data_IF_592240778718
#
_entry.id   IF_592240778718
#
_cell.length_a   1.000
_cell.length_b   1.000
_cell.length_c   1.000
_cell.angle_alpha   90.00
_cell.angle_beta   90.00
_cell.angle_gamma   90.00
#
_symmetry.space_group_name_H-M   'P 1'
#
loop_
_entity.id
_entity.type
_entity.pdbx_description
1 polymer ?
#
# COMPACT_ATOMS: atom_id res chain seq x y z
N UNK A 1 -4.50 -9.08 -1.66
CA UNK A 1 -3.59 -9.13 -0.67
C UNK A 1 -2.32 -9.28 -1.20
N UNK A 2 -1.08 -8.06 -0.89
CA UNK A 2 0.31 -9.35 -1.00
C UNK A 2 1.07 -9.39 0.24
N UNK A 3 1.43 -10.06 0.90
CA UNK A 3 1.99 -10.48 2.31
C UNK A 3 3.59 -10.52 1.62
N UNK A 4 4.27 -9.97 2.15
CA UNK A 4 5.60 -9.88 2.66
C UNK A 4 6.03 -10.76 3.81
N UNK A 5 6.78 -11.91 3.25
CA UNK A 5 7.00 -12.97 4.73
C UNK A 5 9.36 -12.43 4.79
N UNK A 6 9.87 -12.40 5.87
CA UNK A 6 10.98 -12.62 5.79
C UNK A 6 11.58 -13.54 5.66
N UNK A 7 12.92 -13.86 5.45
CA UNK A 7 13.20 -15.55 5.73
C UNK A 7 13.54 -15.74 7.14
N UNK A 8 13.09 -17.15 7.71
CA UNK A 8 13.66 -17.52 8.91
C UNK A 8 15.28 -17.56 9.28
N UNK A 9 15.34 -17.42 10.61
CA UNK A 9 16.95 -17.73 10.70
C UNK A 9 17.74 -18.39 9.83
N UNK A 10 19.03 -17.70 9.45
CA UNK A 10 19.93 -18.13 8.95
C UNK A 10 21.45 -17.87 10.06
N UNK A 11 22.04 -18.49 9.36
CA UNK A 11 23.90 -18.38 10.20
C UNK A 11 24.04 -17.02 10.97
N UNK A 12 23.63 -16.97 11.71
CA UNK A 12 24.38 -15.74 12.57
C UNK A 12 25.71 -15.54 12.93
N UNK A 13 26.50 -16.43 12.54
CA UNK A 13 28.11 -16.33 12.42
C UNK A 13 28.83 -15.41 11.14
N UNK A 14 28.56 -15.46 10.27
CA UNK A 14 28.78 -14.61 9.33
C UNK A 14 27.64 -13.48 8.73
N UNK A 15 27.82 -12.44 7.99
CA UNK A 15 27.43 -11.52 7.14
C UNK A 15 26.38 -11.61 6.09
N UNK A 16 25.35 -11.40 6.40
CA UNK A 16 24.24 -11.74 5.30
C UNK A 16 24.80 -11.23 3.93
N UNK A 17 23.64 -10.39 3.52
CA UNK A 17 23.86 -9.72 1.87
C UNK A 17 23.52 -10.84 1.18
N UNK A 18 24.43 -10.73 -0.06
CA UNK A 18 24.42 -11.80 -0.76
C UNK A 18 25.30 -13.11 -0.66
N UNK A 19 25.11 -13.58 1.06
CA UNK A 19 25.67 -14.73 0.95
C UNK A 19 25.07 -15.87 0.16
N UNK A 20 25.55 -17.30 0.24
CA UNK A 20 24.98 -18.36 -0.10
C UNK A 20 24.24 -18.91 1.26
N UNK A 21 24.19 -18.38 2.16
CA UNK A 21 23.78 -19.12 3.12
C UNK A 21 22.42 -19.47 3.51
N UNK A 22 22.14 -20.79 3.70
CA UNK A 22 20.35 -21.27 3.79
C UNK A 22 19.94 -21.14 5.08
N UNK A 23 18.36 -21.58 5.65
CA UNK A 23 18.28 -21.46 6.74
C UNK A 23 18.83 -22.81 8.19
N UNK A 24 19.05 -21.91 9.10
CA UNK A 24 19.14 -22.97 10.30
C UNK A 24 18.20 -23.73 10.70
N UNK A 25 18.66 -24.69 11.67
CA UNK A 25 17.58 -25.29 11.80
C UNK A 25 16.09 -24.75 12.76
N UNK A 26 16.93 -24.02 13.37
CA UNK A 26 15.87 -22.97 14.35
C UNK A 26 14.99 -21.75 13.47
N UNK A 27 15.64 -21.73 12.31
CA UNK A 27 15.19 -21.01 10.98
C UNK A 27 14.22 -21.80 9.86
N UNK A 28 14.36 -22.70 10.14
CA UNK A 28 13.40 -23.99 9.71
C UNK A 28 12.04 -24.44 10.45
N UNK A 29 12.43 -24.21 11.67
CA UNK A 29 10.84 -24.23 12.56
C UNK A 29 10.49 -23.44 12.65
N UNK A 30 11.07 -21.84 12.92
CA UNK A 30 10.16 -21.02 12.53
C UNK A 30 9.37 -20.68 11.34
N UNK A 31 9.98 -21.11 9.68
CA UNK A 31 9.15 -21.05 8.73
C UNK A 31 7.95 -22.29 8.95
N UNK A 32 8.26 -22.98 9.58
CA UNK A 32 6.89 -24.66 9.67
C UNK A 32 5.92 -23.93 10.53
N UNK A 33 6.66 -23.06 11.91
CA UNK A 33 5.15 -22.69 12.79
C UNK A 33 5.03 -21.33 11.98
N UNK A 34 5.40 -20.67 11.44
CA UNK A 34 5.02 -19.50 10.31
C UNK A 34 3.60 -19.86 9.65
N UNK A 35 3.82 -21.43 8.96
CA UNK A 35 2.90 -21.29 7.87
C UNK A 35 1.77 -22.15 8.44
N UNK A 36 0.98 -22.08 9.87
CA UNK A 36 0.19 -22.04 10.44
C UNK A 36 -0.83 -20.93 10.43
N UNK A 37 -0.24 -19.49 9.97
CA UNK A 37 -1.19 -18.63 9.14
C UNK A 37 -1.46 -18.57 7.73
N UNK A 38 -1.44 -19.71 7.31
CA UNK A 38 -2.42 -20.13 6.16
C UNK A 38 -2.91 -21.28 5.99
N UNK A 39 -3.51 -21.55 7.26
CA UNK A 39 -4.29 -22.95 7.41
C UNK A 39 -5.43 -22.67 7.16
N UNK A 40 -6.16 -23.96 6.61
CA UNK A 40 -7.50 -23.73 5.80
C UNK A 40 -7.69 -23.08 4.80
N UNK A 41 -6.47 -22.61 4.30
CA UNK A 41 -7.01 -21.66 2.96
C UNK A 41 -7.57 -20.28 3.55
N UNK A 42 -7.06 -19.86 4.44
CA UNK A 42 -7.85 -18.57 5.39
C UNK A 42 -7.80 -17.48 4.70
N UNK A 43 -5.98 -16.88 4.30
CA UNK A 43 -5.14 -16.33 3.30
C UNK A 43 -5.64 -16.17 1.27
N UNK A 44 -6.25 -17.42 1.31
CA UNK A 44 -6.36 -17.73 -0.60
C UNK A 44 -4.77 -17.02 -0.96
N UNK A 45 -3.70 -17.89 -0.39
CA UNK A 45 -2.59 -17.67 -1.37
C UNK A 45 -2.34 -18.44 -2.26
N UNK A 46 -2.42 -17.92 -3.78
CA UNK A 46 -2.07 -18.92 -5.04
C UNK A 46 -0.97 -18.21 -6.26
N UNK A 47 -0.51 -17.67 -5.23
CA UNK A 47 1.21 -17.24 -5.91
C UNK A 47 2.06 -16.55 -4.80
N UNK A 48 3.32 -17.73 -5.17
CA UNK A 48 4.68 -17.52 -4.57
C UNK A 48 6.01 -16.80 -4.74
N UNK A 49 6.32 -15.74 -4.75
CA UNK A 49 7.34 -15.09 -5.37
C UNK A 49 8.36 -15.45 -4.09
N UNK A 50 10.06 -15.44 -4.54
CA UNK A 50 11.20 -15.13 -3.52
C UNK A 50 12.30 -14.37 -4.33
N UNK A 51 12.93 -13.77 -3.25
CA UNK A 51 14.51 -13.70 -3.84
C UNK A 51 15.05 -15.09 -3.80
N UNK A 52 15.66 -14.95 -4.73
CA UNK A 52 16.80 -15.96 -5.37
C UNK A 52 18.00 -16.32 -4.21
N UNK A 53 18.12 -15.88 -3.33
CA UNK A 53 19.14 -15.70 -2.01
C UNK A 53 19.00 -16.83 -1.31
N UNK A 54 19.88 -18.30 -1.15
CA UNK A 54 19.20 -19.04 -0.52
C UNK A 54 18.24 -19.42 0.61
N UNK A 55 18.57 -18.75 1.64
CA UNK A 55 17.38 -18.79 2.91
C UNK A 55 16.48 -17.82 2.63
N UNK A 56 16.30 -17.73 1.61
CA UNK A 56 14.83 -17.12 0.85
C UNK A 56 14.07 -18.18 0.26
N UNK A 57 14.96 -18.70 -0.64
CA UNK A 57 14.61 -19.94 -1.07
C UNK A 57 14.32 -20.98 0.01
N UNK A 58 14.95 -21.43 0.61
CA UNK A 58 14.67 -22.27 1.30
C UNK A 58 13.13 -22.01 2.39
N UNK A 59 13.05 -20.68 2.76
CA UNK A 59 12.07 -20.38 3.43
C UNK A 59 10.68 -20.47 2.34
N UNK A 60 10.58 -19.99 1.33
CA UNK A 60 9.38 -20.60 0.27
C UNK A 60 9.41 -21.77 0.27
N UNK A 61 10.24 -22.81 -0.48
CA UNK A 61 10.29 -23.99 -0.17
C UNK A 61 9.64 -25.04 0.56
N UNK A 62 9.81 -24.64 1.90
CA UNK A 62 8.97 -24.83 3.59
C UNK A 62 7.27 -24.63 2.90
N UNK A 63 7.13 -23.10 2.22
CA UNK A 63 5.66 -22.78 2.26
C UNK A 63 4.71 -22.91 1.51
N UNK A 64 6.14 -23.46 0.39
CA UNK A 64 5.17 -23.62 -0.85
C UNK A 64 5.10 -25.43 -0.82
N UNK A 65 5.52 -26.46 -0.17
CA UNK A 65 5.40 -27.70 0.32
C UNK A 65 3.95 -27.45 0.77
N UNK A 66 3.72 -26.45 1.94
CA UNK A 66 2.37 -26.39 3.07
C UNK A 66 1.62 -26.05 2.02
N UNK A 67 1.57 -25.39 0.88
CA UNK A 67 0.48 -24.42 -0.02
C UNK A 67 0.19 -24.91 -1.38
N UNK A 68 0.87 -26.15 -1.27
CA UNK A 68 1.01 -27.02 -2.66
C UNK A 68 1.01 -26.25 -3.69
N UNK A 69 2.20 -24.75 -3.88
CA UNK A 69 2.13 -24.13 -4.75
C UNK A 69 3.61 -23.97 -5.22
N UNK A 70 3.75 -23.30 -6.94
CA UNK A 70 5.43 -23.22 -7.29
C UNK A 70 5.44 -22.06 -6.96
N UNK A 71 7.30 -21.39 -7.23
CA UNK A 71 7.83 -20.39 -6.32
C UNK A 71 8.22 -20.01 -7.59
N UNK A 72 8.25 -19.04 -7.88
CA UNK A 72 8.72 -17.96 -9.09
C UNK A 72 10.22 -17.32 -8.32
N UNK A 73 11.39 -16.97 -8.55
CA UNK A 73 12.17 -16.89 -7.77
C UNK A 73 12.52 -15.05 -8.62
N UNK A 74 13.14 -14.47 -7.97
CA UNK A 74 13.11 -12.95 -8.12
C UNK A 74 14.60 -12.68 -7.62
N UNK A 75 15.27 -12.27 -8.38
CA UNK A 75 16.69 -11.68 -8.17
C UNK A 75 16.80 -10.16 -7.50
N UNK A 76 15.78 -9.44 -8.57
CA UNK A 76 15.75 -7.91 -8.03
C UNK A 76 15.08 -7.52 -6.29
N UNK A 77 14.75 -9.14 -6.07
CA UNK A 77 14.50 -8.39 -4.57
C UNK A 77 15.01 -8.98 -3.16
N UNK A 78 16.47 -9.49 -3.97
CA UNK A 78 17.48 -9.44 -3.22
C UNK A 78 17.89 -8.73 -2.30
N UNK A 79 18.30 -9.14 -0.88
CA UNK A 79 19.00 -8.43 -0.04
C UNK A 79 19.93 -7.45 -0.19
N UNK A 80 20.03 -6.09 0.33
CA UNK A 80 21.84 -5.45 -0.11
C UNK A 80 23.01 -6.24 -0.48
N UNK A 81 23.19 -5.28 -1.47
CA UNK A 81 24.64 -6.20 -2.43
C UNK A 81 25.91 -5.64 -1.30
N UNK A 82 26.46 -6.66 -0.34
CA UNK A 82 27.29 -6.12 0.24
C UNK A 82 28.63 -6.50 -0.36
N UNK A 83 28.74 -6.80 -1.46
CA UNK A 83 29.90 -6.89 -2.04
C UNK A 83 30.95 -8.45 -1.72
N UNK A 84 32.26 -7.87 -1.75
CA UNK A 84 33.47 -8.36 -0.99
C UNK A 84 32.72 -9.08 0.28
N UNK A 85 32.42 -8.45 1.47
CA UNK A 85 31.85 -8.76 2.76
C UNK A 85 30.86 -9.95 2.97
N UNK A 86 30.25 -10.64 1.89
CA UNK A 86 29.00 -11.42 1.13
C UNK A 86 29.72 -12.80 2.16
N UNK A 87 28.72 -13.00 3.49
CA UNK A 87 29.33 -14.25 3.87
C UNK A 87 30.78 -14.40 4.89
N UNK A 88 31.12 -13.34 4.91
CA UNK A 88 32.35 -13.06 5.50
C UNK A 88 32.28 -13.30 7.03
N UNK A 89 32.81 -14.13 7.71
CA UNK A 89 33.01 -14.19 9.27
C UNK A 89 32.92 -12.87 10.20
N UNK A 90 32.03 -12.98 10.85
CA UNK A 90 31.74 -11.93 11.62
C UNK A 90 32.92 -11.39 12.45
N UNK A 91 33.35 -12.19 13.09
CA UNK A 91 35.03 -11.83 13.68
C UNK A 91 36.07 -11.20 12.67
N UNK A 92 36.15 -12.10 11.56
CA UNK A 92 36.96 -11.08 10.74
C UNK A 92 36.33 -9.85 10.14
N UNK A 93 35.15 -9.72 9.40
CA UNK A 93 34.62 -8.66 9.13
C UNK A 93 35.10 -7.24 10.41
N UNK A 94 34.59 -7.72 11.80
CA UNK A 94 35.07 -6.30 12.79
C UNK A 94 36.21 -6.22 13.15
N UNK A 95 37.52 -7.13 12.56
CA UNK A 95 38.86 -6.67 12.76
C UNK A 95 39.43 -6.00 11.38
N UNK A 96 38.82 -6.34 10.28
CA UNK A 96 39.38 -5.97 8.70
C UNK A 96 38.64 -4.74 8.29
N UNK A 97 37.40 -4.61 9.04
CA UNK A 97 36.10 -3.50 8.13
C UNK A 97 35.69 -2.70 9.52
N UNK A 98 36.07 -2.66 10.64
CA UNK A 98 35.27 -1.62 11.59
C UNK A 98 35.02 -0.18 11.39
N UNK A 99 33.05 -0.61 11.61
CA UNK A 99 32.69 0.49 11.53
C UNK A 99 31.62 0.42 9.93
N UNK A 100 32.14 -0.41 8.86
CA UNK A 100 31.58 -0.25 7.15
C UNK A 100 30.30 -1.30 7.69
N UNK A 101 29.33 -0.82 8.61
CA UNK A 101 27.59 -1.07 8.27
C UNK A 101 26.93 -0.38 7.71
N UNK A 102 25.44 -1.36 7.41
CA UNK A 102 25.13 -0.28 6.31
C UNK A 102 24.28 0.73 7.10
N UNK A 103 23.94 1.10 8.02
CA UNK A 103 23.73 2.26 8.62
C UNK A 103 24.67 3.03 9.04
N UNK A 104 25.68 2.74 8.99
CA UNK A 104 27.18 3.65 8.66
C UNK A 104 27.61 4.30 7.26
N UNK A 105 27.15 3.66 6.07
CA UNK A 105 27.93 4.24 5.32
C UNK A 105 26.47 5.53 4.79
N UNK A 106 27.17 6.47 3.61
CA UNK A 106 27.02 7.39 3.59
C UNK A 106 26.13 6.58 2.23
N UNK A 107 24.93 7.80 1.91
CA UNK A 107 24.16 7.88 0.85
C UNK A 107 24.47 6.96 -0.38
N UNK A 108 25.29 7.59 -0.81
CA UNK A 108 26.49 7.29 -2.50
C UNK A 108 27.34 5.93 -1.90
N UNK A 109 27.43 5.89 -0.74
CA UNK A 109 28.85 5.31 -0.38
C UNK A 109 28.44 3.66 -0.90
N UNK A 110 29.13 3.20 -1.68
CA UNK A 110 29.01 1.84 -2.24
C UNK A 110 29.90 0.85 -0.98
N UNK A 111 29.49 -0.11 -0.88
CA UNK A 111 30.45 -1.13 -0.34
C UNK A 111 31.45 -1.93 -1.63
N UNK A 112 32.62 -2.50 -1.10
CA UNK A 112 33.83 -2.85 -2.07
C UNK A 112 32.99 -4.07 -2.60
N UNK A 113 32.73 -4.07 -4.15
CA UNK A 113 32.30 -4.48 -5.28
C UNK A 113 30.82 -4.79 -4.73
N UNK A 114 30.20 -3.95 -4.04
CA UNK A 114 28.39 -3.64 -4.10
C UNK A 114 27.85 -2.45 -4.28
N UNK A 115 26.59 -2.65 -3.74
CA UNK A 115 25.86 -1.53 -3.61
C UNK A 115 26.19 -0.06 -2.80
N UNK A 116 25.67 0.88 -2.98
CA UNK A 116 25.52 2.05 -2.09
C UNK A 116 23.89 1.65 -1.61
N UNK A 117 23.73 2.27 -0.17
CA UNK A 117 22.59 2.04 0.04
C UNK A 117 21.32 3.00 -0.94
N UNK A 118 22.21 4.10 -1.75
CA UNK A 118 21.00 4.33 -2.70
C UNK A 118 21.08 3.32 -3.92
N UNK A 119 21.83 3.05 -4.33
CA UNK A 119 21.39 1.84 -5.27
C UNK A 119 20.64 0.90 -4.95
N UNK A 120 20.54 0.32 -3.42
CA UNK A 120 19.78 -0.83 -3.23
C UNK A 120 18.50 -0.04 -3.04
N UNK A 121 17.95 1.11 -2.62
CA UNK A 121 16.88 1.09 -2.35
C UNK A 121 16.02 1.63 -3.88
N UNK A 122 16.91 2.29 -5.21
CA UNK A 122 16.04 2.72 -6.18
C UNK A 122 16.05 1.12 -6.91
N UNK A 123 17.12 0.14 -6.80
CA UNK A 123 16.80 -0.89 -7.24
C UNK A 123 15.09 -1.92 -6.68
N UNK A 124 15.59 -1.94 -5.63
CA UNK A 124 13.83 -2.03 -4.54
C UNK A 124 12.35 -1.25 -4.78
N UNK A 125 12.72 0.22 -5.32
CA UNK A 125 11.67 0.72 -5.59
C UNK A 125 11.07 0.36 -7.31
N UNK A 126 12.17 0.13 -7.72
CA UNK A 126 11.59 -0.01 -9.53
C UNK A 126 11.55 -1.60 -9.35
N UNK A 127 11.89 -2.35 -8.87
CA UNK A 127 11.52 -4.21 -8.00
C UNK A 127 10.13 -3.85 -8.15
N UNK A 128 9.57 -3.18 -7.05
CA UNK A 128 8.52 -3.51 -6.37
C UNK A 128 7.20 -2.67 -7.17
N UNK A 129 7.73 -1.63 -7.87
CA UNK A 129 6.46 -0.76 -8.66
C UNK A 129 6.38 -1.93 -10.27
N UNK A 130 7.73 -2.92 -10.49
CA UNK A 130 6.66 -3.58 -11.14
C UNK A 130 5.94 -4.84 -10.91
N UNK A 131 6.90 -5.25 -9.90
CA UNK A 131 5.65 -6.25 -9.20
C UNK A 131 4.40 -6.02 -8.44
N UNK A 132 3.80 -4.85 -8.30
CA UNK A 132 2.38 -4.39 -8.38
C UNK A 132 1.83 -4.28 -9.46
N UNK A 133 2.55 -3.79 -10.83
CA UNK A 133 1.77 -4.22 -11.73
C UNK A 133 1.48 -5.65 -12.55
N UNK A 134 3.01 -6.24 -12.31
CA UNK A 134 2.40 -7.94 -12.61
C UNK A 134 1.91 -7.99 -12.03
N UNK A 135 1.34 -7.63 -10.63
CA UNK A 135 0.54 -8.94 -9.65
C UNK A 135 -1.37 -8.08 -9.62
N UNK A 136 -1.32 -7.27 -10.27
CA UNK A 136 -2.58 -6.06 -10.39
C UNK A 136 -4.08 -7.21 -10.99
N UNK A 137 -3.75 -7.55 -11.48
CA UNK A 137 -4.87 -8.59 -12.13
C UNK A 137 -4.71 -10.10 -12.02
N UNK A 138 -4.08 -10.30 -11.08
CA UNK A 138 -3.80 -12.05 -10.20
C UNK A 138 -5.24 -12.30 -9.47
N UNK A 139 -5.72 -12.85 -9.42
CA UNK A 139 -7.25 -13.17 -9.03
C UNK A 139 -6.55 -14.17 -7.73
N UNK A 140 -6.69 -14.14 -6.29
CA UNK A 140 -5.87 -13.89 -4.86
C UNK A 140 -4.78 -13.58 -4.66
N UNK A 141 -4.49 -14.13 -3.22
CA UNK A 141 -3.66 -13.55 -2.81
C UNK A 141 -2.11 -13.83 -3.49
N UNK A 142 -0.65 -12.66 -2.83
CA UNK A 142 0.18 -13.21 -3.08
C UNK A 142 1.29 -13.30 -2.06
N UNK A 143 1.90 -14.09 -2.08
CA UNK A 143 3.37 -14.14 -0.85
C UNK A 143 4.25 -13.88 -1.45
N UNK A 144 5.50 -12.66 -1.48
CA UNK A 144 6.54 -12.24 -1.61
C UNK A 144 7.87 -12.59 -0.29
N UNK A 145 8.77 -14.18 -0.41
CA UNK A 145 9.50 -14.56 0.14
C UNK A 145 10.41 -13.66 0.63
N UNK A 146 11.58 -12.56 1.48
CA UNK A 146 12.71 -11.35 1.02
C UNK A 146 13.45 -11.52 2.25
N UNK A 147 13.74 -10.39 2.38
CA UNK A 147 14.72 -9.88 3.74
C UNK A 147 14.08 -8.64 4.12
N UNK A 148 14.73 -8.42 5.87
CA UNK A 148 14.64 -7.24 6.60
C UNK A 148 14.92 -5.86 5.62
N UNK A 149 15.56 -5.98 5.33
CA UNK A 149 15.90 -4.33 4.45
C UNK A 149 15.38 -4.43 3.62
N UNK A 150 14.32 -5.04 2.80
CA UNK A 150 13.74 -4.97 1.61
C UNK A 150 12.48 -4.72 1.65
N UNK A 151 11.74 -5.36 2.87
CA UNK A 151 10.63 -5.23 3.47
C UNK A 151 10.55 -3.67 4.05
N UNK A 152 11.56 -3.35 4.99
CA UNK A 152 11.72 -1.63 5.02
C UNK A 152 11.47 -0.83 4.40
N UNK A 153 11.87 -0.99 3.07
CA UNK A 153 12.56 -0.55 1.64
C UNK A 153 10.75 -0.10 1.05
N UNK A 154 9.87 -1.35 1.00
CA UNK A 154 8.71 -1.80 0.53
C UNK A 154 7.73 -0.89 1.48
N UNK A 155 7.89 -1.28 2.96
CA UNK A 155 6.90 -0.14 4.04
C UNK A 155 7.02 1.21 3.58
N UNK A 156 8.22 1.52 3.73
CA UNK A 156 8.91 3.06 3.05
C UNK A 156 7.93 3.38 2.27
N UNK A 157 7.94 2.77 1.05
CA UNK A 157 7.51 3.31 0.14
C UNK A 157 5.40 3.51 -0.13
N UNK A 158 4.84 2.23 0.45
CA UNK A 158 3.55 1.86 0.94
C UNK A 158 3.37 2.71 1.74
N UNK A 159 3.87 2.87 3.22
CA UNK A 159 3.15 4.11 4.11
C UNK A 159 3.53 5.56 4.08
N UNK A 160 4.17 5.81 2.41
CA UNK A 160 4.88 8.04 2.33
C UNK A 160 5.76 7.98 3.12
N UNK A 161 6.52 6.86 3.97
CA UNK A 161 7.60 7.29 4.89
C UNK A 161 9.00 7.52 4.44
N UNK A 162 9.41 8.50 4.32
CA UNK A 162 10.61 8.94 3.64
C UNK A 162 12.03 7.92 4.46
N UNK A 163 12.14 6.92 2.99
CA UNK A 163 13.37 6.02 3.59
C UNK A 163 15.12 7.00 4.01
N UNK A 164 15.52 5.96 4.97
CA UNK A 164 16.69 6.51 4.94
C UNK A 164 17.62 5.15 5.95
N UNK A 165 18.80 4.80 5.51
CA UNK A 165 19.88 3.59 5.53
C UNK A 165 20.38 3.96 6.81
N UNK A 166 19.63 5.12 7.76
CA UNK A 166 20.62 5.62 9.05
C UNK A 166 19.59 4.68 9.99
N UNK A 167 18.55 4.30 9.71
CA UNK A 167 17.01 3.82 10.48
C UNK A 167 16.32 3.20 10.12
N UNK A 168 16.40 2.19 11.03
CA UNK A 168 15.07 1.39 10.73
C UNK A 168 13.80 1.47 11.09
N UNK A 169 12.98 1.85 10.01
CA UNK A 169 11.58 2.15 10.52
C UNK A 169 10.37 1.40 10.37
N UNK A 170 10.79 0.05 9.81
CA UNK A 170 9.70 -1.04 9.99
C UNK A 170 10.68 -2.21 10.28
N UNK A 171 10.49 -2.45 11.55
CA UNK A 171 11.70 -3.67 12.08
C UNK A 171 10.71 -5.11 11.70
N UNK A 172 10.97 -6.28 10.86
CA UNK A 172 10.45 -7.51 10.69
C UNK A 172 11.46 -8.13 10.83
N UNK A 173 10.51 -9.39 11.99
CA UNK A 173 11.05 -10.58 12.70
C UNK A 173 11.41 -12.07 11.55
N UNK A 174 12.18 -12.95 11.67
CA UNK A 174 12.62 -14.00 11.23
C UNK A 174 11.09 -14.83 10.91
N UNK A 175 10.64 -15.30 9.52
CA UNK A 175 9.92 -15.65 9.38
C UNK A 175 8.29 -14.94 9.78
N UNK A 176 8.40 -13.67 10.21
CA UNK A 176 7.26 -12.91 10.63
C UNK A 176 6.80 -12.53 9.01
N UNK A 177 5.42 -12.98 9.03
CA UNK A 177 4.52 -11.89 7.34
C UNK A 177 4.08 -11.17 8.30
N UNK A 178 3.66 -9.98 7.14
CA UNK A 178 3.48 -8.61 6.95
C UNK A 178 2.42 -8.57 5.63
N UNK A 179 0.64 -8.23 6.02
CA UNK A 179 0.32 -8.05 4.79
C UNK A 179 0.45 -6.39 4.53
N UNK A 180 0.39 -6.53 3.25
CA UNK A 180 0.38 -5.34 2.38
C UNK A 180 -0.90 -4.87 2.30
N UNK A 181 -2.00 -4.27 3.33
CA UNK A 181 -3.40 -3.77 2.82
C UNK A 181 -3.59 -3.14 1.49
N UNK A 182 -4.26 -3.48 0.58
CA UNK A 182 -4.93 -2.45 -0.52
C UNK A 182 -6.36 -2.03 -0.08
N UNK A 183 -6.11 -1.04 0.74
CA UNK A 183 -6.72 -0.01 1.20
C UNK A 183 -7.71 0.98 0.06
N UNK A 184 -9.19 0.70 0.31
CA UNK A 184 -9.57 2.12 -1.25
C UNK A 184 -10.74 3.06 -0.23
N UNK A 185 -10.49 4.11 -0.66
CA UNK A 185 -11.58 4.97 -0.10
C UNK A 185 -12.51 5.20 -1.04
N UNK A 186 -13.85 4.95 -1.33
CA UNK A 186 -14.55 5.61 -2.19
C UNK A 186 -15.14 7.24 -1.54
N UNK A 187 -14.37 8.33 -2.36
CA UNK A 187 -14.86 9.57 -1.88
C UNK A 187 -15.99 10.11 -2.48
N UNK A 188 -16.83 10.77 -1.84
CA UNK A 188 -17.63 12.17 -2.23
C UNK A 188 -17.18 13.56 -2.13
N UNK A 189 -17.24 14.31 -2.69
CA UNK A 189 -16.68 15.45 -2.67
C UNK A 189 -17.41 16.17 -1.98
N UNK A 190 -18.77 16.29 -2.55
CA UNK A 190 -19.93 16.70 -1.88
C UNK A 190 -20.81 16.88 -0.37
N UNK A 191 -20.68 17.39 0.30
CA UNK A 191 -20.86 17.26 1.54
C UNK A 191 -19.84 16.26 2.78
N UNK A 192 -18.92 15.93 2.34
CA UNK A 192 -17.23 15.65 3.05
C UNK A 192 -16.36 16.18 2.68
N UNK A 193 -15.62 16.97 1.72
CA UNK A 193 -14.82 18.00 1.30
C UNK A 193 -15.30 19.25 0.89
N UNK A 194 -16.74 19.25 0.54
CA UNK A 194 -17.32 20.88 0.72
C UNK A 194 -18.46 21.09 1.57
N UNK A 195 -18.46 20.90 2.54
CA UNK A 195 -18.90 21.40 3.68
C UNK A 195 -20.19 22.81 3.78
N UNK A 196 -21.18 22.73 3.56
CA UNK A 196 -22.26 23.99 3.38
C UNK A 196 -22.32 24.71 1.96
N UNK A 197 -21.74 23.64 0.94
CA UNK A 197 -21.68 23.95 -0.19
C UNK A 197 -23.08 24.64 -0.54
N UNK A 198 -23.83 24.39 -0.20
CA UNK A 198 -25.26 24.60 -0.13
C UNK A 198 -25.16 26.31 -0.04
N UNK A 199 -24.49 27.16 0.27
CA UNK A 199 -24.55 28.31 0.42
C UNK A 199 -24.11 28.71 -0.83
N UNK A 200 -24.75 30.32 -1.17
CA UNK A 200 -24.84 30.80 -2.41
C UNK A 200 -23.19 31.11 -2.77
N UNK A 201 -22.47 31.88 -1.78
CA UNK A 201 -21.10 32.45 -2.01
C UNK A 201 -20.33 31.37 -2.24
N UNK A 202 -20.28 30.02 -1.56
CA UNK A 202 -19.42 28.92 -1.94
C UNK A 202 -20.13 28.18 -3.11
N UNK A 203 -21.32 28.06 -3.60
CA UNK A 203 -21.40 27.38 -4.99
C UNK A 203 -20.72 28.32 -6.09
N UNK A 204 -20.72 29.52 -5.72
CA UNK A 204 -20.48 30.62 -7.23
C UNK A 204 -18.98 30.30 -7.10
N UNK A 205 -18.27 30.06 -6.18
CA UNK A 205 -16.71 30.04 -5.68
C UNK A 205 -16.23 28.66 -6.14
N UNK A 206 -17.02 27.77 -5.97
CA UNK A 206 -16.74 26.51 -6.54
C UNK A 206 -17.06 26.13 -7.97
N UNK A 207 -18.14 26.68 -8.24
CA UNK A 207 -17.99 27.05 -10.11
C UNK A 207 -16.87 27.95 -10.53
N UNK A 208 -16.52 28.74 -10.00
CA UNK A 208 -15.43 29.60 -10.34
C UNK A 208 -13.93 28.49 -9.92
N UNK A 209 -13.50 27.69 -9.43
CA UNK A 209 -12.78 26.83 -9.33
C UNK A 209 -11.38 27.47 -8.15
N UNK A 210 -12.63 27.91 -6.85
CA UNK A 210 -11.50 28.93 -6.06
C UNK A 210 -11.73 28.30 -4.78
N UNK A 211 -12.65 27.40 -4.49
CA UNK A 211 -12.78 26.60 -3.43
C UNK A 211 -12.93 25.40 -3.29
N UNK A 212 -12.20 24.92 -2.02
CA UNK A 212 -12.63 23.12 -1.57
C UNK A 212 -12.23 23.91 0.06
N UNK A 213 -13.05 22.79 0.95
CA UNK A 213 -12.52 23.26 2.52
C UNK A 213 -11.47 22.36 2.54
N UNK A 214 -10.25 23.34 2.78
CA UNK A 214 -9.13 22.63 2.88
C UNK A 214 -8.48 21.99 4.18
N UNK A 215 -9.60 22.38 5.29
CA UNK A 215 -9.27 21.70 6.78
C UNK A 215 -9.94 20.14 6.29
N UNK A 216 -10.76 20.17 5.91
CA UNK A 216 -11.74 19.47 5.58
C UNK A 216 -10.28 18.03 4.48
N UNK A 217 -9.77 18.87 3.72
CA UNK A 217 -8.75 17.88 2.74
C UNK A 217 -7.27 17.53 3.71
N UNK A 218 -7.06 18.67 4.52
CA UNK A 218 -6.11 17.92 5.64
C UNK A 218 -6.54 17.46 6.16
N UNK A 219 -7.84 16.66 7.38
CA UNK A 219 -8.02 15.67 7.95
C UNK A 219 -8.80 14.61 6.95
N UNK A 220 -9.15 14.77 5.50
CA UNK A 220 -8.98 13.53 4.86
C UNK A 220 -7.44 12.53 4.76
N UNK A 221 -6.48 13.79 4.40
CA UNK A 221 -5.30 13.65 4.25
C UNK A 221 -4.40 12.63 5.09
N UNK A 222 -4.70 13.06 6.16
CA UNK A 222 -4.54 12.11 7.62
C UNK A 222 -4.95 10.69 7.54
N UNK A 223 -6.12 10.46 7.05
CA UNK A 223 -6.70 9.09 6.69
C UNK A 223 -5.90 8.10 5.73
N UNK A 224 -5.94 9.57 4.41
CA UNK A 224 -5.76 8.32 3.58
C UNK A 224 -4.04 7.92 3.90
N UNK A 225 -2.89 8.88 4.55
CA UNK A 225 -1.65 8.25 4.74
C UNK A 225 -1.52 7.47 5.79
N UNK A 226 -2.24 7.51 6.89
CA UNK A 226 -2.41 6.54 7.86
C UNK A 226 -2.87 4.81 7.48
N UNK A 227 -3.40 4.79 6.15
CA UNK A 227 -4.20 3.57 5.59
C UNK A 227 -3.54 3.69 4.45
N UNK A 228 -2.60 3.87 3.31
CA UNK A 228 -1.97 4.31 2.47
C UNK A 228 -3.31 3.75 1.34
N UNK A 229 -4.63 3.92 1.50
CA UNK A 229 -5.86 4.28 0.69
C UNK A 229 -5.81 4.54 -0.68
N UNK A 230 -5.91 3.87 -1.87
CA UNK A 230 -6.64 4.17 -3.11
C UNK A 230 -7.28 5.52 -2.65
N UNK A 231 -7.60 6.14 -3.01
CA UNK A 231 -8.44 7.12 -3.51
C UNK A 231 -9.49 6.80 -4.68
N UNK A 232 -10.92 6.46 -4.78
CA UNK A 232 -11.62 6.22 -5.60
C UNK A 232 -12.32 7.12 -5.86
N UNK A 233 -12.72 8.06 -6.80
CA UNK A 233 -13.76 9.08 -6.55
C UNK A 233 -15.01 8.78 -7.11
N UNK A 234 -16.18 8.70 -5.95
CA UNK A 234 -17.64 8.07 -6.20
C UNK A 234 -18.72 9.70 -6.02
N UNK A 235 -17.60 10.69 -6.71
CA UNK A 235 -18.70 11.76 -6.53
C UNK A 235 -19.41 12.18 -8.61
N UNK A 236 -20.03 13.32 -8.24
CA UNK A 236 -20.52 13.87 -9.58
C UNK A 236 -18.77 14.37 -10.23
N UNK A 237 -18.26 14.60 -9.43
CA UNK A 237 -16.94 15.47 -10.04
C UNK A 237 -16.19 14.76 -10.50
N UNK A 238 -16.11 13.33 -10.55
CA UNK A 238 -15.77 12.09 -11.65
C UNK A 238 -15.56 12.76 -13.18
N UNK A 239 -16.90 13.60 -13.76
CA UNK A 239 -17.04 13.79 -14.98
C UNK A 239 -16.06 14.71 -15.15
N UNK A 240 -15.09 15.30 -14.44
CA UNK A 240 -14.21 16.39 -14.48
C UNK A 240 -13.18 16.26 -14.41
N UNK A 241 -12.69 15.34 -14.77
CA UNK A 241 -11.31 14.36 -15.07
C UNK A 241 -11.20 13.00 -15.89
N UNK A 242 -10.13 13.32 -17.14
CA UNK A 242 -10.35 12.32 -18.32
C UNK A 242 -9.92 11.27 -17.98
N UNK A 243 -9.51 10.35 -19.16
CA UNK A 243 -9.12 8.56 -18.50
C UNK A 243 -7.98 8.64 -17.97
N UNK A 244 -6.95 9.41 -17.74
CA UNK A 244 -5.26 9.55 -17.25
C UNK A 244 -5.40 10.42 -15.90
N UNK A 245 -7.31 10.81 -15.08
CA UNK A 245 -7.31 11.34 -14.05
C UNK A 245 -6.59 12.41 -13.95
N UNK A 246 -6.77 13.63 -15.13
CA UNK A 246 -6.03 14.62 -15.26
C UNK A 246 -7.52 15.76 -15.37
N UNK A 247 -7.68 16.91 -14.65
CA UNK A 247 -8.52 17.72 -14.44
C UNK A 247 -8.82 18.38 -15.47
N UNK A 248 -10.45 18.20 -16.18
CA UNK A 248 -10.31 18.96 -17.08
C UNK A 248 -11.23 20.33 -17.23
N UNK A 249 -11.53 20.65 -16.19
CA UNK A 249 -12.01 21.52 -15.83
C UNK A 249 -11.48 22.49 -14.62
N UNK A 250 -11.79 23.84 -14.60
CA UNK A 250 -11.38 25.16 -13.28
C UNK A 250 -11.23 24.21 -11.85
N UNK A 251 -12.55 23.62 -11.84
CA UNK A 251 -12.97 23.26 -10.31
C UNK A 251 -12.12 22.07 -9.50
N UNK A 252 -12.37 20.85 -10.89
CA UNK A 252 -11.52 19.60 -10.70
C UNK A 252 -9.82 20.12 -10.90
N UNK A 253 -9.38 20.71 -11.22
CA UNK A 253 -7.88 21.43 -11.62
C UNK A 253 -7.50 22.20 -10.14
N UNK A 254 -8.86 22.92 -9.72
CA UNK A 254 -8.58 23.42 -8.26
C UNK A 254 -8.60 22.76 -7.09
N UNK A 255 -9.42 21.45 -7.22
CA UNK A 255 -9.72 20.20 -5.85
C UNK A 255 -8.22 19.85 -6.19
N UNK A 256 -7.84 19.19 -7.44
CA UNK A 256 -6.49 18.32 -7.62
C UNK A 256 -5.23 18.99 -6.84
N UNK A 257 -5.49 20.10 -7.40
CA UNK A 257 -4.11 21.18 -6.77
C UNK A 257 -3.76 21.04 -5.36
N UNK A 258 -5.39 21.49 -4.36
CA UNK A 258 -5.18 21.01 -3.59
C UNK A 258 -5.02 20.25 -2.14
N UNK A 259 -5.39 18.84 -2.98
CA UNK A 259 -5.69 17.41 -2.90
C UNK A 259 -3.50 16.81 -2.74
N UNK A 260 -2.98 17.53 -4.03
CA UNK A 260 -1.70 17.24 -4.38
C UNK A 260 -0.92 17.89 -3.57
N UNK A 261 -1.02 18.73 -3.13
CA UNK A 261 -0.19 19.75 -1.47
C UNK A 261 -0.04 18.90 -0.34
N UNK A 262 -1.35 18.49 -0.31
CA UNK A 262 -1.69 17.57 1.16
C UNK A 262 -0.91 15.79 0.71
N UNK A 263 -0.38 15.81 -0.55
CA UNK A 263 0.54 14.42 -0.75
C UNK A 263 -0.83 12.95 -0.92
N UNK A 264 -2.22 13.88 -1.45
CA UNK A 264 -3.68 12.85 -1.64
C UNK A 264 -3.55 12.67 -3.16
N UNK A 265 -3.54 11.53 -4.07
CA UNK A 265 -3.98 11.64 -5.29
C UNK A 265 -4.96 10.62 -5.48
N UNK A 266 -5.77 11.48 -6.61
CA UNK A 266 -7.24 10.30 -6.85
C UNK A 266 -6.59 9.52 -7.78
N UNK A 267 -6.82 7.76 -7.30
CA UNK A 267 -6.39 6.91 -8.23
C UNK A 267 -7.47 6.09 -9.17
N UNK A 268 -8.45 6.78 -9.75
CA UNK A 268 -9.58 6.12 -10.26
C UNK A 268 -11.07 6.48 -10.00
N UNK A 269 -12.11 6.51 -10.95
CA UNK A 269 -13.82 6.60 -10.21
C UNK A 269 -14.46 5.80 -10.33
N UNK A 270 -15.46 5.72 -10.08
CA UNK A 270 -15.98 4.50 -9.97
C UNK A 270 -17.08 4.64 -11.47
N UNK A 271 -17.77 3.39 -11.84
CA UNK A 271 -18.62 3.66 -13.42
C UNK A 271 -19.85 4.49 -13.14
N UNK A 272 -20.23 5.27 -14.32
CA UNK A 272 -21.30 5.84 -14.53
C UNK A 272 -22.87 5.05 -14.84
N UNK A 273 -23.39 4.44 -13.59
CA UNK A 273 -24.29 3.78 -13.87
C UNK A 273 -25.74 4.56 -14.05
N UNK A 274 -25.69 6.00 -13.73
CA UNK A 274 -27.10 6.93 -14.00
C UNK A 274 -28.12 6.85 -15.05
N UNK A 275 -29.37 6.88 -15.25
CA UNK A 275 -30.07 6.94 -16.32
C UNK A 275 -30.07 8.27 -16.57
N UNK A 276 -31.25 8.84 -17.68
CA UNK A 276 -31.63 9.54 -17.87
C UNK A 276 -32.74 10.15 -16.36
N UNK A 277 -33.47 9.06 -16.33
CA UNK A 277 -34.56 9.36 -15.34
C UNK A 277 -34.16 9.79 -13.59
N UNK A 278 -33.02 8.83 -13.51
CA UNK A 278 -32.35 9.19 -12.45
C UNK A 278 -32.02 10.94 -12.08
N UNK A 279 -31.25 10.87 -13.65
CA UNK A 279 -30.82 12.02 -13.54
C UNK A 279 -31.99 12.92 -13.73
N UNK A 280 -32.79 13.17 -14.06
CA UNK A 280 -33.84 14.43 -13.99
C UNK A 280 -34.95 13.79 -12.39
N UNK A 281 -34.55 12.94 -11.84
CA UNK A 281 -35.09 13.02 -10.34
C UNK A 281 -34.26 13.03 -9.18
N UNK A 282 -33.16 13.36 -9.85
CA UNK A 282 -31.80 13.63 -8.55
C UNK A 282 -31.51 12.67 -7.72
N UNK A 283 -32.22 11.29 -7.80
CA UNK A 283 -32.41 9.86 -6.94
C UNK A 283 -30.69 9.42 -7.04
N UNK A 284 -29.20 9.58 -7.43
CA UNK A 284 -28.04 9.39 -7.64
C UNK A 284 -27.77 8.46 -6.42
N UNK A 285 -28.41 8.65 -5.30
CA UNK A 285 -27.74 7.56 -3.55
C UNK A 285 -28.26 6.14 -4.05
N UNK A 286 -29.27 6.13 -5.15
CA UNK A 286 -29.96 4.81 -5.83
C UNK A 286 -29.25 3.70 -6.66
N UNK A 287 -28.09 4.75 -7.75
CA UNK A 287 -27.01 3.91 -8.19
C UNK A 287 -25.83 3.94 -7.41
N UNK A 288 -25.56 4.86 -6.92
CA UNK A 288 -23.82 4.82 -6.14
C UNK A 288 -23.51 3.91 -5.46
N UNK A 289 -23.92 2.73 -4.51
CA UNK A 289 -24.03 1.70 -4.00
C UNK A 289 -23.61 0.87 -5.21
N UNK A 290 -24.36 0.63 -6.10
CA UNK A 290 -23.88 -0.27 -7.63
C UNK A 290 -22.96 0.29 -8.23
N UNK A 291 -22.76 1.39 -8.22
CA UNK A 291 -21.36 1.74 -9.44
C UNK A 291 -19.76 1.28 -8.02
N UNK A 292 -20.76 1.41 -6.62
CA UNK A 292 -18.98 1.07 -5.98
C UNK A 292 -19.10 -0.44 -6.40
N UNK A 293 -20.09 -1.51 -5.84
CA UNK A 293 -19.93 -2.58 -5.90
C UNK A 293 -19.57 -3.22 -7.20
N UNK A 294 -19.78 -2.14 -8.08
CA UNK A 294 -19.38 -2.87 -9.77
C UNK A 294 -17.99 -2.84 -9.81
N UNK A 295 -17.69 -1.52 -9.06
CA UNK A 295 -16.32 -1.24 -9.00
C UNK A 295 -15.02 -2.53 -8.43
N UNK A 296 -15.66 -2.58 -6.90
CA UNK A 296 -14.99 -3.70 -6.46
C UNK A 296 -14.88 -5.08 -7.16
N UNK A 297 -16.16 -5.27 -7.68
CA UNK A 297 -15.78 -6.46 -9.04
C UNK A 297 -14.76 -6.82 -9.23
N UNK A 298 -13.97 -5.67 -10.17
CA UNK A 298 -13.38 -5.60 -11.15
C UNK A 298 -11.79 -5.25 -10.59
N UNK A 299 -12.15 -4.75 -9.37
CA UNK A 299 -10.90 -4.16 -8.80
C UNK A 299 -10.31 -5.18 -7.45
N UNK A 300 -9.56 -5.95 -7.22
CA UNK A 300 -9.39 -7.35 -5.78
C UNK A 300 -8.90 -5.86 -5.17
N UNK A 301 -9.14 -5.75 -3.56
CA UNK A 301 -9.39 -4.67 -2.67
C UNK A 301 -9.49 -5.92 -1.50
N UNK A 302 -8.67 -4.73 -0.60
CA UNK A 302 -8.53 -6.38 0.56
C UNK A 302 -9.32 -4.95 1.93
N UNK A 303 -9.42 -3.85 2.23
CA UNK A 303 -10.41 -3.51 2.90
C UNK A 303 -10.83 -2.14 2.55
N UNK A 304 -11.96 -1.69 1.93
CA UNK A 304 -12.56 -0.84 1.33
C UNK A 304 -13.71 0.00 2.91
N UNK A 305 -13.69 1.70 2.12
CA UNK A 305 -14.90 2.50 2.88
C UNK A 305 -14.91 3.59 2.09
N UNK A 306 -16.42 3.74 1.91
CA UNK A 306 -16.93 4.77 1.50
C UNK A 306 -17.65 5.98 2.66
N UNK A 307 -17.07 6.85 1.63
CA UNK A 307 -17.59 8.31 3.10
C UNK A 307 -18.64 8.96 1.84
N UNK A 308 -19.59 9.23 2.24
CA UNK A 308 -20.20 10.22 1.84
C UNK A 308 -21.70 10.45 3.04
N UNK A 309 -21.86 11.63 2.45
CA UNK A 309 -23.11 12.35 3.11
C UNK A 309 -24.44 11.47 3.21
N UNK A 310 -24.63 11.26 2.12
CA UNK A 310 -26.22 10.67 1.62
C UNK A 310 -26.08 8.84 2.22
N UNK A 311 -26.96 8.35 2.36
CA UNK A 311 -27.73 7.31 2.90
C UNK A 311 -27.55 6.57 1.19
N UNK A 312 -27.02 5.55 0.95
CA UNK A 312 -26.67 4.81 0.02
C UNK A 312 -27.72 3.60 -0.25
N UNK A 313 -28.57 3.55 0.88
CA UNK A 313 -29.45 2.46 0.85
C UNK A 313 -29.20 0.75 0.38
N UNK A 314 -27.95 0.85 0.45
CA UNK A 314 -27.34 -0.43 0.72
C UNK A 314 -26.73 -1.24 1.87
N UNK A 315 -26.82 -2.80 2.29
CA UNK A 315 -26.83 -3.17 3.74
C UNK A 315 -25.11 -3.30 3.93
N UNK A 316 -24.61 -3.89 2.33
CA UNK A 316 -23.35 -4.25 2.55
C UNK A 316 -22.17 -2.99 2.77
N UNK A 317 -22.78 -1.68 1.67
CA UNK A 317 -22.53 -0.66 1.86
C UNK A 317 -22.29 0.09 3.28
N UNK A 318 -23.37 -0.12 4.07
CA UNK A 318 -23.96 0.36 5.19
C UNK A 318 -22.61 0.35 6.11
N UNK A 319 -22.43 -0.75 6.23
CA UNK A 319 -21.05 -1.61 7.52
C UNK A 319 -20.02 -1.21 6.85
N UNK A 320 -19.65 -0.52 6.18
CA UNK A 320 -18.14 0.23 5.37
C UNK A 320 -18.53 1.64 4.74
N UNK A 321 -19.64 2.29 5.69
CA UNK A 321 -19.81 3.71 5.20
C UNK A 321 -19.09 4.41 6.20
N UNK A 322 -18.82 5.39 6.69
CA UNK A 322 -18.65 7.02 7.33
C UNK A 322 -19.46 8.44 6.50
N UNK A 323 -20.64 8.11 7.70
CA UNK A 323 -21.56 8.88 6.57
C UNK A 323 -21.43 10.47 7.31
N UNK A 324 -21.05 11.37 6.66
CA UNK A 324 -20.78 13.14 7.19
C UNK A 324 -21.97 13.67 7.30
N UNK A 325 -21.93 14.70 7.89
CA UNK A 325 -23.42 15.94 8.15
C UNK A 325 -22.18 16.64 6.61
N UNK A 326 -23.57 16.77 5.61
CA UNK A 326 -23.38 17.69 4.71
C UNK A 326 -23.03 19.38 5.15
N UNK A 327 -23.60 19.68 6.27
CA UNK A 327 -23.39 20.96 6.86
C UNK A 327 -21.61 21.21 7.46
N UNK A 328 -21.25 20.09 8.03
CA UNK A 328 -20.31 20.32 8.59
C UNK A 328 -18.63 19.71 7.98
N UNK A 329 -19.59 18.42 7.26
CA UNK A 329 -18.04 17.69 6.39
C UNK A 329 -17.52 17.06 6.95
N UNK A 330 -16.09 16.10 6.73
CA UNK A 330 -15.36 15.41 7.60
C UNK A 330 -15.08 15.95 8.64
N UNK A 331 -15.36 15.28 9.69
CA UNK A 331 -14.71 15.29 11.16
C UNK A 331 -13.66 14.35 12.03
N UNK A 332 -12.47 15.09 12.74
CA UNK A 332 -11.94 13.93 12.94
C UNK A 332 -12.73 12.46 13.50
N UNK A 333 -13.90 12.33 14.34
CA UNK A 333 -14.36 11.74 14.83
C UNK A 333 -14.43 10.62 13.49
N UNK A 334 -15.16 11.31 12.58
CA UNK A 334 -15.21 10.54 11.27
C UNK A 334 -13.92 9.92 10.31
N UNK A 335 -12.96 10.66 10.80
CA UNK A 335 -12.18 10.26 10.53
C UNK A 335 -11.33 8.93 11.47
N UNK A 336 -11.31 8.85 13.13
CA UNK A 336 -11.10 7.80 13.40
C UNK A 336 -12.05 6.64 13.31
N UNK A 337 -13.59 7.19 13.13
CA UNK A 337 -14.29 5.70 12.51
C UNK A 337 -13.75 5.14 11.53
N UNK A 338 -13.11 6.28 10.10
CA UNK A 338 -13.01 5.60 8.95
C UNK A 338 -11.09 4.96 9.42
N UNK A 339 -10.77 5.01 10.44
CA UNK A 339 -9.04 4.09 10.48
C UNK A 339 -9.78 2.80 11.23
N UNK A 340 -10.60 3.18 11.88
CA UNK A 340 -10.83 1.18 12.62
C UNK A 340 -11.63 0.98 11.54
N UNK A 341 -12.69 1.25 10.83
CA UNK A 341 -13.01 0.33 9.59
C UNK A 341 -12.18 0.00 8.75
N UNK A 342 -10.98 0.75 8.68
CA UNK A 342 -10.10 0.44 7.00
C UNK A 342 -8.59 -0.74 8.04
N UNK A 343 -8.67 -0.88 9.25
CA UNK A 343 -7.22 -1.03 9.77
C UNK A 343 -7.65 -2.04 10.99
N UNK A 344 -8.92 -2.24 11.44
CA UNK A 344 -9.28 -3.01 12.39
C UNK A 344 -8.81 -2.51 13.69
#
# INVERSE_FOLDING_TARGET
>A
MIFLMRHGEDDNTRLGGWSDAGLSVKGREQVERACDFFDGNSQDIRYIFASDLQRAKDTADIVSKYLDLPVTQLKEFRETNNGDLAGMPKERFQKEYPGLYYASLDWEQKYPNGESPKDFYNRIKEAWGKFKVSTEALEGNVLLVTHAGVINIIRCIEEGVQYTNKEVHFKTGHAEIVSLNRNVIFLDVDGVLNSKFWDNEHQREISEGKYVDVDSVKLFSKLVKKTNAKVILHSGWRFWFDDEMKPNRAEAKFFADVMEKEGVFISGVTPDLTTEEIRKAKKFSLVKAGEILQWLKDNPTDNWLVIDDLDLQNSEIASHQVKTDAEVGLTENDVEKALNLLLG
#
